data_IF_705532142963
#
_entry.id   IF_705532142963
#
_cell.length_a   1.000
_cell.length_b   1.000
_cell.length_c   1.000
_cell.angle_alpha   90.00
_cell.angle_beta   90.00
_cell.angle_gamma   90.00
#
_symmetry.space_group_name_H-M   'P 1'
#
loop_
_entity.id
_entity.type
_entity.pdbx_description
1 polymer ?
#
# COMPACT_ATOMS: atom_id res chain seq x y z
N UNK A 1 -18.97 5.28 10.92
CA UNK A 1 -18.07 6.74 10.12
C UNK A 1 -17.87 6.33 8.82
N UNK A 2 -18.45 7.31 7.96
CA UNK A 2 -17.66 7.05 6.53
C UNK A 2 -16.30 7.75 6.44
N UNK A 3 -15.40 6.16 6.09
CA UNK A 3 -13.64 6.41 6.23
C UNK A 3 -13.88 7.80 4.94
N UNK A 4 -12.60 8.50 5.04
CA UNK A 4 -12.38 9.32 4.06
C UNK A 4 -11.39 9.11 3.38
N UNK A 5 -11.71 7.82 2.42
CA UNK A 5 -10.64 6.86 0.98
C UNK A 5 -9.97 7.77 0.75
N UNK A 6 -10.20 9.01 0.80
CA UNK A 6 -7.92 9.62 -0.10
C UNK A 6 -7.44 9.77 1.01
N UNK A 7 -7.87 10.40 2.57
CA UNK A 7 -7.07 10.31 3.29
C UNK A 7 -6.23 9.74 4.36
N UNK A 8 -6.73 8.19 3.69
CA UNK A 8 -6.00 6.55 4.10
C UNK A 8 -4.86 6.10 4.01
N UNK A 9 -3.96 6.43 5.12
CA UNK A 9 -2.57 6.26 4.91
C UNK A 9 -1.34 7.72 4.40
N UNK A 10 -2.02 8.60 4.66
CA UNK A 10 -1.44 9.50 4.56
C UNK A 10 -0.44 10.31 5.48
N UNK A 11 0.77 9.93 5.32
CA UNK A 11 2.14 10.43 6.30
C UNK A 11 2.85 11.79 5.58
N UNK A 12 3.32 12.55 6.46
CA UNK A 12 3.86 13.91 6.07
C UNK A 12 5.28 13.90 6.20
N UNK A 13 5.81 14.04 5.52
CA UNK A 13 7.62 13.49 5.34
C UNK A 13 7.97 15.49 5.20
N UNK A 14 8.83 15.76 5.71
CA UNK A 14 9.63 16.89 5.56
C UNK A 14 10.84 16.72 4.87
N UNK A 15 11.43 17.90 3.62
CA UNK A 15 12.02 17.84 2.71
C UNK A 15 12.74 19.47 2.58
N UNK A 16 13.79 19.23 2.98
CA UNK A 16 13.96 20.90 3.70
C UNK A 16 13.37 21.02 4.46
N UNK A 17 12.79 22.06 4.09
CA UNK A 17 11.49 23.08 4.78
C UNK A 17 10.00 23.19 4.39
N UNK A 18 9.99 22.12 3.53
CA UNK A 18 8.57 21.81 3.19
C UNK A 18 7.82 20.44 3.43
N UNK A 19 6.98 20.72 3.71
CA UNK A 19 5.90 19.48 4.15
C UNK A 19 4.98 18.82 3.32
N UNK A 20 5.39 17.45 2.72
CA UNK A 20 5.05 16.77 1.42
C UNK A 20 3.76 15.79 1.86
N UNK A 21 2.70 15.74 1.91
CA UNK A 21 1.63 14.88 2.31
C UNK A 21 2.24 13.67 1.10
N UNK A 22 2.52 12.30 1.64
CA UNK A 22 2.67 10.80 0.69
C UNK A 22 1.86 10.40 1.02
N UNK A 23 1.74 9.02 0.77
CA UNK A 23 0.58 7.88 1.04
C UNK A 23 1.99 6.97 1.24
N UNK A 24 1.89 6.45 2.60
CA UNK A 24 2.31 5.41 3.47
C UNK A 24 2.76 3.93 2.42
N UNK A 25 3.24 3.25 2.83
CA UNK A 25 4.21 2.14 2.45
C UNK A 25 3.06 1.01 2.11
N UNK A 26 2.22 0.75 3.49
CA UNK A 26 0.63 0.15 3.34
C UNK A 26 -0.27 0.49 2.51
N UNK A 27 -0.33 1.55 2.16
CA UNK A 27 -1.28 2.53 1.36
C UNK A 27 -0.68 2.12 0.11
N UNK A 28 0.58 2.43 -0.16
CA UNK A 28 1.41 2.74 -1.16
C UNK A 28 1.04 0.96 -2.02
N UNK A 29 1.61 0.07 -1.20
CA UNK A 29 1.25 -1.54 -1.60
C UNK A 29 -0.59 -1.94 -2.45
N UNK A 30 -0.98 -1.64 -1.48
CA UNK A 30 -2.51 -1.39 -1.64
C UNK A 30 -2.78 -0.81 -3.39
N UNK A 31 -2.72 0.53 -3.32
CA UNK A 31 -2.97 1.17 -4.58
C UNK A 31 -2.06 0.22 -5.69
N UNK A 32 -0.57 -0.23 -5.51
CA UNK A 32 -0.25 -1.31 -6.38
C UNK A 32 -0.82 -2.82 -6.79
N UNK A 33 -1.95 -3.10 -5.93
CA UNK A 33 -2.38 -4.00 -6.04
C UNK A 33 -4.26 -3.58 -6.36
N UNK A 34 -4.32 -2.97 -6.35
CA UNK A 34 -5.52 -2.15 -6.81
C UNK A 34 -5.80 -1.69 -8.67
N UNK A 35 -4.61 -1.13 -8.75
CA UNK A 35 -4.05 -1.14 -10.12
C UNK A 35 -3.47 -1.51 -11.49
N UNK A 36 -2.56 -2.79 -10.19
CA UNK A 36 -2.25 -3.99 -10.89
C UNK A 36 -2.36 -4.11 -12.75
N UNK A 37 -3.50 -3.63 -13.36
CA UNK A 37 -3.45 -3.90 -14.79
C UNK A 37 -3.10 -2.70 -15.62
N UNK A 38 -2.71 -1.85 -14.41
CA UNK A 38 -2.08 -0.52 -15.02
C UNK A 38 -0.26 -0.17 -14.89
N UNK A 39 0.11 -0.89 -14.34
CA UNK A 39 1.22 -0.96 -13.81
C UNK A 39 1.84 -1.82 -14.98
N UNK A 40 3.17 -2.12 -15.40
CA UNK A 40 4.09 -2.64 -15.86
C UNK A 40 4.45 -3.91 -15.17
N UNK A 41 4.53 -5.00 -15.46
CA UNK A 41 4.60 -6.40 -14.73
C UNK A 41 5.90 -6.37 -14.18
N UNK A 42 6.92 -6.37 -14.30
CA UNK A 42 8.15 -5.56 -14.01
C UNK A 42 8.30 -4.81 -11.95
N UNK A 43 7.36 -3.71 -12.48
CA UNK A 43 7.01 -2.52 -11.73
C UNK A 43 6.32 -3.40 -10.24
N UNK A 44 5.19 -3.86 -11.15
CA UNK A 44 4.49 -4.41 -9.95
C UNK A 44 5.18 -5.68 -9.16
N UNK A 45 5.92 -6.56 -9.79
CA UNK A 45 6.38 -7.75 -9.38
C UNK A 45 7.61 -6.94 -8.25
N UNK A 46 7.80 -5.88 -8.83
CA UNK A 46 9.35 -5.50 -7.99
C UNK A 46 8.76 -4.63 -6.52
N UNK A 47 7.64 -4.20 -6.64
CA UNK A 47 7.06 -3.41 -5.59
C UNK A 47 6.65 -4.22 -4.58
N UNK A 48 5.88 -5.58 -4.97
CA UNK A 48 5.11 -6.58 -4.24
C UNK A 48 6.50 -7.68 -3.43
N UNK A 49 7.60 -7.64 -4.08
CA UNK A 49 8.94 -8.31 -3.45
C UNK A 49 9.83 -7.46 -2.27
N UNK A 50 9.15 -5.72 -2.79
CA UNK A 50 10.17 -5.32 -1.96
C UNK A 50 9.24 -4.57 -0.78
N UNK A 51 8.01 -4.75 -0.87
CA UNK A 51 7.00 -4.23 0.36
C UNK A 51 7.26 -5.55 1.06
N UNK A 52 7.31 -6.81 1.03
CA UNK A 52 7.11 -8.01 1.53
C UNK A 52 8.26 -7.73 2.57
N UNK A 53 9.61 -7.47 2.00
CA UNK A 53 11.26 -7.37 2.87
C UNK A 53 11.36 -6.08 3.77
N UNK A 54 10.55 -5.45 3.20
CA UNK A 54 9.99 -3.98 4.14
C UNK A 54 9.93 -4.44 5.59
N UNK A 55 11.13 -4.47 6.21
CA UNK A 55 11.07 -4.53 7.98
C UNK A 55 10.48 -3.36 8.55
N UNK A 56 9.69 -2.09 7.98
CA UNK A 56 8.64 -1.12 8.27
C UNK A 56 7.24 -1.47 7.90
N UNK A 57 6.36 -2.43 6.92
CA UNK A 57 5.73 -2.30 6.59
C UNK A 57 4.48 -2.85 8.29
N UNK A 58 3.43 -2.58 8.24
CA UNK A 58 2.68 -2.44 9.03
C UNK A 58 1.65 -3.46 8.53
N UNK A 59 1.73 -5.05 8.85
CA UNK A 59 0.15 -6.14 8.93
C UNK A 59 -0.90 -5.32 8.87
N UNK A 60 -1.47 -5.18 9.83
CA UNK A 60 -2.66 -4.43 10.34
C UNK A 60 -2.95 -3.56 9.07
N UNK A 61 -2.02 -2.53 9.06
CA UNK A 61 -2.53 -1.42 8.39
C UNK A 61 -3.04 -2.19 6.70
N UNK A 62 -2.00 -3.00 6.26
CA UNK A 62 -2.33 -3.52 5.26
C UNK A 62 -3.66 -4.31 5.10
N UNK A 63 -3.73 -4.94 6.12
CA UNK A 63 -5.24 -5.80 5.89
C UNK A 63 -6.37 -4.77 6.24
N UNK A 64 -6.72 -3.92 6.53
CA UNK A 64 -7.56 -2.35 7.07
C UNK A 64 -7.92 -1.51 6.29
N UNK A 65 -6.54 -1.49 5.11
CA UNK A 65 -6.04 -0.28 3.79
C UNK A 65 -7.09 -1.20 3.17
N UNK A 66 -6.61 -2.97 3.02
CA UNK A 66 -6.94 -4.05 2.09
C UNK A 66 -8.42 -4.17 2.24
N UNK A 67 -9.65 -4.00 2.86
CA UNK A 67 -10.79 -4.11 3.31
C UNK A 67 -11.17 -3.05 2.71
N UNK A 68 -10.67 -2.01 2.86
CA UNK A 68 -11.67 -0.44 2.54
C UNK A 68 -11.50 -0.55 1.28
N UNK A 69 -10.44 -0.28 0.91
CA UNK A 69 -10.10 -0.54 -0.87
C UNK A 69 -10.75 -1.85 -1.71
N UNK A 70 -11.58 -2.35 -0.99
CA UNK A 70 -11.85 -3.79 -1.29
C UNK A 70 -10.96 -5.34 -1.99
N UNK A 71 -9.48 -5.07 -2.00
CA UNK A 71 -8.50 -5.95 -2.40
C UNK A 71 -7.79 -7.08 -1.64
N UNK A 72 -9.06 -7.14 -0.64
CA UNK A 72 -8.57 -8.60 0.02
C UNK A 72 -8.58 -10.03 -0.62
N UNK A 73 -8.86 -10.12 -1.65
CA UNK A 73 -8.77 -11.00 -2.71
C UNK A 73 -7.27 -10.94 -3.29
N UNK A 74 -7.04 -10.08 -3.64
CA UNK A 74 -5.41 -9.55 -4.09
C UNK A 74 -4.40 -9.51 -3.41
N UNK A 75 -4.57 -9.23 -2.05
CA UNK A 75 -3.80 -9.02 -1.24
C UNK A 75 -3.28 -10.84 -0.61
N UNK A 76 -4.58 -11.66 -0.74
CA UNK A 76 -4.64 -12.95 -0.14
C UNK A 76 -3.36 -13.90 -1.07
N UNK A 77 -3.62 -13.25 -2.72
CA UNK A 77 -3.09 -13.72 -3.81
C UNK A 77 -1.77 -13.15 -4.20
N UNK A 78 -1.61 -12.26 -3.43
CA UNK A 78 0.17 -11.82 -3.89
C UNK A 78 0.98 -11.80 -2.80
N UNK A 79 0.59 -11.69 -1.39
CA UNK A 79 1.12 -10.66 -0.34
C UNK A 79 0.88 -12.07 0.44
N UNK A 80 -0.07 -12.54 0.88
CA UNK A 80 -0.63 -13.59 2.17
C UNK A 80 0.06 -14.76 2.33
N UNK A 81 0.51 -15.44 1.28
CA UNK A 81 1.73 -16.17 1.44
C UNK A 81 2.93 -15.94 2.36
N UNK A 82 2.96 -14.48 2.39
CA UNK A 82 4.73 -14.43 3.04
C UNK A 82 4.53 -13.87 4.29
N UNK A 83 3.06 -13.48 4.82
CA UNK A 83 2.96 -13.08 6.12
C UNK A 83 2.28 -13.87 6.95
#
# INVERSE_FOLDING_TARGET
>A
MIENIPEIGLDVIQVEEVEIKIFNRDRTICDVLRYENKLEREVFTNAIKRYIKDPKKNVRNLFEYGEVFNIKNKLQTYIGVWL
#
